data_IF_564478926926
#
_entry.id   IF_564478926926
#
_cell.length_a   1.000
_cell.length_b   1.000
_cell.length_c   1.000
_cell.angle_alpha   90.00
_cell.angle_beta   90.00
_cell.angle_gamma   90.00
#
_symmetry.space_group_name_H-M   'P 1'
#
loop_
_entity.id
_entity.type
_entity.pdbx_description
1 polymer ?
#
# COMPACT_ATOMS: atom_id res chain seq x y z
N UNK A 1 -47.17 16.70 -48.98
CA UNK A 1 -45.81 16.58 -49.52
C UNK A 1 -45.13 17.58 -48.14
N UNK A 2 -45.40 18.53 -47.84
CA UNK A 2 -44.79 19.11 -46.58
C UNK A 2 -44.43 18.40 -45.05
N UNK A 3 -45.84 18.19 -44.91
CA UNK A 3 -45.64 17.11 -43.33
C UNK A 3 -44.89 16.05 -43.83
N UNK A 4 -44.56 15.36 -44.86
CA UNK A 4 -44.27 14.18 -44.99
C UNK A 4 -42.52 14.29 -44.90
N UNK A 5 -42.18 15.81 -45.54
CA UNK A 5 -40.28 15.73 -45.40
C UNK A 5 -40.34 16.35 -44.01
N UNK A 6 -41.50 17.23 -43.35
CA UNK A 6 -41.07 17.52 -42.01
C UNK A 6 -41.15 16.42 -40.60
N UNK A 7 -41.76 15.09 -41.17
CA UNK A 7 -41.78 14.20 -40.51
C UNK A 7 -40.53 13.27 -40.76
N UNK A 8 -39.64 13.29 -42.01
CA UNK A 8 -38.09 13.21 -42.54
C UNK A 8 -36.71 13.48 -41.81
N UNK A 9 -37.34 15.03 -41.76
CA UNK A 9 -36.57 15.86 -41.14
C UNK A 9 -36.32 15.66 -39.37
N UNK A 10 -37.59 15.82 -38.93
CA UNK A 10 -37.36 15.71 -37.78
C UNK A 10 -36.91 13.85 -37.34
N UNK A 11 -37.38 13.03 -37.85
CA UNK A 11 -36.75 11.66 -38.09
C UNK A 11 -35.05 11.72 -37.98
N UNK A 12 -34.50 12.27 -38.66
CA UNK A 12 -33.46 12.11 -39.18
C UNK A 12 -32.66 12.81 -37.98
N UNK A 13 -33.52 14.15 -37.81
CA UNK A 13 -32.48 14.95 -36.52
C UNK A 13 -32.43 13.89 -35.32
N UNK A 14 -33.88 13.42 -34.64
CA UNK A 14 -33.52 12.44 -33.88
C UNK A 14 -33.06 10.91 -33.76
N UNK A 15 -32.69 10.54 -34.88
CA UNK A 15 -31.66 10.02 -35.23
C UNK A 15 -30.30 10.14 -35.14
N UNK A 16 -29.67 11.49 -35.55
CA UNK A 16 -28.51 12.33 -35.45
C UNK A 16 -28.47 12.11 -33.73
N UNK A 17 -29.52 13.25 -33.14
CA UNK A 17 -29.15 13.40 -31.85
C UNK A 17 -28.89 12.12 -30.98
N UNK A 18 -29.01 11.02 -31.07
CA UNK A 18 -29.01 9.80 -30.72
C UNK A 18 -27.90 9.51 -30.78
N UNK A 19 -27.45 9.18 -32.10
CA UNK A 19 -26.09 9.25 -32.21
C UNK A 19 -25.05 9.94 -31.67
N UNK A 20 -25.20 11.14 -31.56
CA UNK A 20 -24.34 12.22 -31.12
C UNK A 20 -23.92 11.73 -29.56
N UNK A 21 -25.20 11.78 -29.21
CA UNK A 21 -25.54 11.46 -27.47
C UNK A 21 -24.51 9.80 -27.33
N UNK A 22 -24.58 8.64 -28.78
CA UNK A 22 -23.66 7.61 -27.83
C UNK A 22 -22.64 7.70 -28.25
N UNK A 23 -21.82 8.50 -29.11
CA UNK A 23 -20.74 9.08 -29.73
C UNK A 23 -19.80 9.96 -28.35
N UNK A 24 -20.79 10.57 -27.74
CA UNK A 24 -20.37 10.96 -26.66
C UNK A 24 -20.00 10.60 -25.24
N UNK A 25 -21.07 9.16 -24.99
CA UNK A 25 -20.87 8.69 -23.72
C UNK A 25 -19.90 7.48 -24.16
N UNK A 26 -19.47 6.85 -25.30
CA UNK A 26 -18.03 6.55 -25.73
C UNK A 26 -16.80 7.32 -25.54
N UNK A 27 -17.03 8.50 -25.89
CA UNK A 27 -15.69 9.39 -25.88
C UNK A 27 -15.75 9.86 -24.11
N UNK A 28 -16.73 9.85 -23.24
CA UNK A 28 -16.43 9.84 -21.52
C UNK A 28 -16.37 8.46 -21.05
N UNK A 29 -16.37 7.82 -21.98
CA UNK A 29 -15.56 6.01 -21.43
C UNK A 29 -14.63 6.30 -21.21
N UNK A 30 -14.25 6.37 -23.22
CA UNK A 30 -12.68 6.45 -23.07
C UNK A 30 -12.05 7.47 -22.78
N UNK A 31 -12.25 8.64 -22.56
CA UNK A 31 -11.21 9.58 -21.42
C UNK A 31 -11.66 9.34 -19.92
N UNK A 32 -12.71 8.88 -19.02
CA UNK A 32 -12.04 7.92 -17.84
C UNK A 32 -10.96 6.94 -17.83
N UNK A 33 -11.33 6.58 -19.11
CA UNK A 33 -10.00 5.20 -18.82
C UNK A 33 -8.64 5.84 -19.10
N UNK A 34 -8.34 7.10 -20.04
CA UNK A 34 -7.16 7.34 -20.16
C UNK A 34 -7.06 8.29 -18.73
N UNK A 35 -7.78 8.94 -18.10
CA UNK A 35 -7.43 9.67 -16.78
C UNK A 35 -6.74 8.50 -15.61
N UNK A 36 -8.27 7.65 -15.94
CA UNK A 36 -6.91 6.17 -15.12
C UNK A 36 -5.73 5.54 -15.51
N UNK A 37 -5.50 5.32 -16.59
CA UNK A 37 -4.04 4.91 -17.44
C UNK A 37 -2.73 6.28 -16.86
N UNK A 38 -3.47 7.52 -16.48
CA UNK A 38 -2.25 8.41 -16.14
C UNK A 38 -2.23 8.47 -15.12
N UNK A 39 -3.11 8.08 -14.62
CA UNK A 39 -2.81 7.94 -13.26
C UNK A 39 -2.22 7.14 -12.20
N UNK A 40 -2.32 5.49 -13.16
CA UNK A 40 -1.83 4.59 -12.57
C UNK A 40 -0.28 4.70 -12.84
N UNK A 41 0.27 5.63 -14.30
CA UNK A 41 1.42 5.58 -14.90
C UNK A 41 2.08 6.51 -14.07
N UNK A 42 1.68 7.62 -13.59
CA UNK A 42 2.09 8.55 -12.95
C UNK A 42 2.35 8.33 -11.50
N UNK A 43 1.91 7.07 -11.03
CA UNK A 43 1.89 6.35 -9.76
C UNK A 43 3.01 5.32 -9.66
N UNK A 44 3.66 4.16 -10.80
CA UNK A 44 4.31 4.07 -11.35
C UNK A 44 5.64 5.12 -11.32
N UNK A 45 5.48 5.77 -12.03
CA UNK A 45 6.64 6.68 -12.27
C UNK A 45 7.39 7.38 -11.26
N UNK A 46 6.24 8.04 -10.08
CA UNK A 46 6.57 8.58 -8.91
C UNK A 46 7.44 7.53 -8.22
N UNK A 47 6.70 6.15 -8.02
CA UNK A 47 7.44 4.93 -7.38
C UNK A 47 9.00 4.69 -7.89
N UNK A 48 9.03 4.81 -9.07
CA UNK A 48 10.82 4.56 -9.71
C UNK A 48 11.30 5.42 -9.01
N UNK A 49 11.31 7.06 -9.01
CA UNK A 49 12.46 7.87 -9.15
C UNK A 49 12.49 7.72 -7.21
N UNK A 50 11.40 7.69 -6.45
CA UNK A 50 11.50 7.51 -5.22
C UNK A 50 11.65 6.30 -4.40
N UNK A 51 12.02 5.32 -4.81
CA UNK A 51 11.80 3.44 -4.72
C UNK A 51 13.01 3.44 -3.74
N UNK A 52 13.88 4.23 -4.32
CA UNK A 52 15.37 3.48 -3.81
C UNK A 52 15.80 4.05 -2.95
N UNK A 53 15.23 5.58 -2.38
CA UNK A 53 15.77 6.17 -0.89
C UNK A 53 15.20 4.88 -0.19
N UNK A 54 13.46 4.72 -0.44
CA UNK A 54 12.39 4.04 1.03
C UNK A 54 12.97 2.09 0.80
N UNK A 55 13.43 2.04 -0.61
CA UNK A 55 14.18 0.28 0.05
C UNK A 55 15.67 0.71 1.01
N UNK A 56 16.31 1.56 0.42
CA UNK A 56 17.66 1.65 1.21
C UNK A 56 17.68 2.25 2.97
N UNK A 57 16.41 2.80 3.06
CA UNK A 57 16.13 3.19 4.44
C UNK A 57 15.24 1.65 4.88
N UNK A 58 14.63 0.97 4.30
CA UNK A 58 14.23 -0.43 4.99
C UNK A 58 15.08 -1.27 5.30
N UNK A 59 16.04 -1.38 4.39
CA UNK A 59 17.44 -2.16 4.50
C UNK A 59 18.18 -1.74 5.71
N UNK A 60 18.30 -0.75 5.96
CA UNK A 60 18.99 0.04 7.16
C UNK A 60 18.35 -0.25 8.24
N UNK A 61 16.91 0.14 8.34
CA UNK A 61 16.38 -0.59 9.40
C UNK A 61 16.32 -1.82 10.06
N UNK A 62 16.00 -2.60 8.42
CA UNK A 62 16.27 -3.94 8.33
C UNK A 62 17.94 -4.84 8.93
N UNK A 63 18.36 -4.56 8.63
CA UNK A 63 20.32 -4.25 9.32
C UNK A 63 19.85 -4.28 11.04
N UNK A 64 19.47 -3.25 11.03
CA UNK A 64 19.35 -2.30 12.61
C UNK A 64 18.73 -3.13 13.58
N UNK A 65 17.28 -4.23 13.01
CA UNK A 65 16.51 -4.63 13.82
C UNK A 65 17.31 -6.07 14.22
N UNK A 66 18.35 -6.15 13.19
CA UNK A 66 19.03 -8.04 12.78
C UNK A 66 19.86 -7.63 13.71
N UNK A 67 20.61 -6.39 14.06
CA UNK A 67 21.82 -6.88 14.97
C UNK A 67 21.50 -6.01 16.60
N UNK A 68 20.10 -5.35 16.64
CA UNK A 68 19.53 -5.33 17.93
C UNK A 68 18.72 -6.86 18.27
N UNK A 69 18.32 -7.82 17.56
CA UNK A 69 17.56 -9.25 18.34
C UNK A 69 18.68 -10.07 18.79
N UNK A 70 19.78 -9.51 18.54
CA UNK A 70 21.03 -10.41 19.11
C UNK A 70 20.82 -10.53 20.74
N UNK A 71 20.35 -9.31 21.21
CA UNK A 71 20.48 -8.44 22.18
C UNK A 71 19.43 -8.45 22.79
N UNK A 72 18.10 -9.02 22.54
CA UNK A 72 16.60 -8.38 22.28
C UNK A 72 16.12 -7.86 24.19
N UNK A 73 16.19 -8.82 24.73
CA UNK A 73 16.19 -7.89 26.08
C UNK A 73 16.59 -7.16 26.67
N UNK A 74 17.89 -6.60 26.75
CA UNK A 74 18.02 -5.23 26.83
C UNK A 74 18.13 -4.37 25.56
N UNK A 75 17.59 -4.63 24.19
CA UNK A 75 17.02 -3.86 23.41
C UNK A 75 16.02 -3.84 22.91
N UNK A 76 14.76 -3.78 23.89
CA UNK A 76 13.19 -4.18 23.56
C UNK A 76 13.17 -2.75 23.18
N UNK A 77 13.40 -1.42 23.96
CA UNK A 77 13.11 -0.32 23.60
C UNK A 77 13.35 0.23 22.23
N UNK A 78 14.44 0.00 21.84
CA UNK A 78 15.27 0.24 20.27
C UNK A 78 14.76 0.05 19.50
N UNK A 79 14.47 -2.16 19.68
CA UNK A 79 13.69 -2.15 18.49
C UNK A 79 11.76 -2.09 18.70
N UNK A 80 11.25 -1.40 19.28
CA UNK A 80 10.32 -0.75 18.65
C UNK A 80 10.57 0.31 18.42
N UNK A 81 11.25 1.07 18.75
CA UNK A 81 11.71 2.57 17.80
C UNK A 81 11.84 2.29 16.38
N UNK A 82 12.83 1.07 16.15
CA UNK A 82 13.39 0.73 14.64
C UNK A 82 11.99 0.14 13.90
N UNK A 83 11.18 -0.76 14.52
CA UNK A 83 9.81 -0.91 14.05
C UNK A 83 9.19 -0.38 13.63
N UNK A 84 8.91 0.97 14.60
CA UNK A 84 7.47 2.64 14.45
C UNK A 84 8.43 2.97 12.80
N UNK A 85 9.86 3.08 12.72
CA UNK A 85 10.36 3.82 12.05
C UNK A 85 10.08 2.99 10.61
N UNK A 86 10.53 1.75 10.35
CA UNK A 86 9.77 0.87 9.37
C UNK A 86 8.03 1.34 8.70
N UNK A 87 7.30 1.25 9.75
CA UNK A 87 6.13 1.78 9.92
C UNK A 87 5.90 2.85 9.55
N UNK A 88 6.54 3.83 9.44
CA UNK A 88 6.61 4.90 8.94
C UNK A 88 6.81 5.46 7.71
N UNK A 89 8.31 4.59 7.06
CA UNK A 89 8.36 4.05 5.73
C UNK A 89 7.54 3.22 4.57
N UNK A 90 7.10 2.09 5.33
CA UNK A 90 5.52 1.58 4.57
C UNK A 90 4.84 2.26 4.47
N UNK A 91 3.86 3.00 5.53
CA UNK A 91 3.26 3.78 5.05
C UNK A 91 2.96 5.23 4.06
N UNK A 92 4.47 5.65 4.06
CA UNK A 92 5.35 6.38 3.03
C UNK A 92 4.77 5.71 1.57
N UNK A 93 5.20 4.33 2.04
CA UNK A 93 5.38 3.51 0.11
C UNK A 93 4.13 2.94 -0.14
N UNK A 94 3.37 3.12 0.78
CA UNK A 94 2.01 2.44 0.85
C UNK A 94 0.96 3.60 -0.20
N UNK A 95 1.19 4.37 0.09
CA UNK A 95 0.71 5.99 -0.54
C UNK A 95 1.40 5.86 -2.42
N UNK A 96 2.29 5.17 -2.52
CA UNK A 96 2.80 5.93 -3.84
C UNK A 96 2.55 4.11 -4.68
N UNK A 97 2.19 2.93 -4.02
CA UNK A 97 2.20 1.78 -4.54
C UNK A 97 0.87 1.51 -5.31
N UNK A 98 0.73 1.19 -6.30
CA UNK A 98 -0.98 0.45 -6.78
C UNK A 98 -1.39 -0.46 -5.80
N UNK A 99 -3.07 -0.19 -5.71
CA UNK A 99 -3.77 -0.96 -4.99
C UNK A 99 -3.43 -2.63 -5.13
N UNK A 100 -2.68 -3.19 -6.15
CA UNK A 100 -2.57 -4.42 -6.72
C UNK A 100 -1.12 -4.70 -5.84
N UNK A 101 -0.15 -4.16 -5.69
CA UNK A 101 1.15 -4.23 -4.91
C UNK A 101 0.94 -3.83 -3.04
N UNK A 102 0.19 -3.10 -2.81
CA UNK A 102 0.56 -2.84 -1.42
C UNK A 102 -0.67 -4.20 -0.42
N UNK A 103 -0.30 -5.77 -0.62
CA UNK A 103 -0.35 -6.56 0.45
C UNK A 103 0.18 -6.72 1.69
N UNK A 104 1.82 -6.59 0.83
CA UNK A 104 3.01 -6.57 1.75
C UNK A 104 3.15 -5.89 2.82
N UNK A 105 3.07 -4.39 2.24
CA UNK A 105 3.40 -3.38 2.49
C UNK A 105 2.24 -3.29 3.96
N UNK A 106 0.94 -3.28 3.75
CA UNK A 106 -0.35 -3.79 4.81
C UNK A 106 -0.03 -4.34 6.03
N UNK A 107 0.15 -5.95 5.33
CA UNK A 107 0.86 -6.75 6.09
C UNK A 107 1.75 -6.33 7.22
N UNK A 108 2.96 -5.84 6.73
CA UNK A 108 3.88 -4.84 8.29
C UNK A 108 3.36 -3.53 8.34
N UNK A 109 2.62 -2.78 8.37
CA UNK A 109 1.74 -2.42 9.27
C UNK A 109 0.91 -2.46 10.21
N UNK A 110 0.16 -3.65 9.53
CA UNK A 110 -0.56 -4.36 10.57
C UNK A 110 0.45 -4.70 12.21
N UNK A 111 1.42 -5.48 11.55
CA UNK A 111 2.22 -6.03 12.25
C UNK A 111 2.80 -4.87 13.64
N UNK A 112 3.51 -3.89 12.34
CA UNK A 112 4.12 -3.04 13.73
C UNK A 112 3.56 -2.37 15.00
N UNK A 113 2.05 -2.22 14.87
CA UNK A 113 1.28 -1.51 14.82
C UNK A 113 0.82 -2.95 16.00
N UNK A 114 0.53 -4.08 16.29
CA UNK A 114 0.59 -4.92 17.02
C UNK A 114 1.91 -4.81 17.99
N UNK A 115 2.48 -4.98 17.31
CA UNK A 115 4.10 -4.74 18.39
C UNK A 115 3.91 -3.61 19.24
N UNK A 116 3.97 -2.51 18.43
CA UNK A 116 3.49 -1.27 19.63
C UNK A 116 2.64 -1.63 20.59
N UNK A 117 1.69 -2.13 20.62
CA UNK A 117 0.67 -2.50 21.14
C UNK A 117 0.94 -3.31 22.39
N UNK A 118 1.86 -4.12 21.99
CA UNK A 118 1.94 -5.13 23.09
C UNK A 118 3.16 -4.96 24.41
N UNK A 119 2.61 -4.86 25.38
CA UNK A 119 3.05 -5.00 26.49
C UNK A 119 4.73 -5.27 26.97
N UNK A 120 5.97 -4.85 27.01
CA UNK A 120 6.93 -5.18 27.48
C UNK A 120 7.18 -6.22 28.70
N UNK A 121 6.35 -5.98 29.43
CA UNK A 121 5.79 -7.20 30.52
C UNK A 121 4.36 -7.12 30.94
N UNK A 122 3.99 -8.12 31.13
CA UNK A 122 2.86 -8.55 31.13
C UNK A 122 2.48 -8.19 33.03
N UNK A 123 3.18 -7.90 33.96
CA UNK A 123 3.20 -7.47 35.10
C UNK A 123 2.74 -6.21 35.66
N UNK A 124 3.07 -5.62 34.47
CA UNK A 124 3.14 -4.23 33.90
C UNK A 124 1.34 -3.45 33.54
N UNK A 125 0.83 -4.37 33.04
CA UNK A 125 -0.68 -3.88 32.83
C UNK A 125 -1.36 -3.42 33.73
N UNK A 126 -1.97 -2.51 33.49
CA UNK A 126 -3.28 -1.65 34.20
C UNK A 126 -4.42 -2.49 33.77
N UNK A 127 -5.33 -2.08 35.08
CA UNK A 127 -6.86 -2.75 34.93
C UNK A 127 -7.21 -3.00 34.05
N UNK A 128 -7.38 -2.18 32.81
CA UNK A 128 -8.05 -2.03 31.62
C UNK A 128 -7.36 -2.96 30.72
N UNK A 129 -6.15 -2.89 30.89
CA UNK A 129 -5.24 -3.99 30.05
C UNK A 129 -5.18 -5.49 30.31
N UNK A 130 -5.25 -5.45 31.93
CA UNK A 130 -5.86 -7.22 32.29
C UNK A 130 -7.30 -7.45 32.41
N UNK A 131 -8.01 -6.95 31.96
CA UNK A 131 -9.24 -6.95 31.43
C UNK A 131 -9.39 -7.47 30.42
N UNK A 132 -8.83 -6.70 29.26
CA UNK A 132 -8.62 -7.03 27.88
C UNK A 132 -7.64 -8.22 27.54
N UNK A 133 -6.58 -8.58 28.40
CA UNK A 133 -5.65 -9.57 28.23
C UNK A 133 -6.46 -10.91 28.46
N UNK A 134 -7.55 -10.70 29.82
CA UNK A 134 -7.93 -12.13 29.55
C UNK A 134 -9.21 -12.75 28.84
N UNK A 135 -9.91 -11.12 27.62
CA UNK A 135 -10.21 -11.36 26.76
C UNK A 135 -9.72 -11.97 25.38
N UNK A 136 -8.99 -11.70 24.76
CA UNK A 136 -8.00 -11.59 23.76
C UNK A 136 -7.15 -12.40 23.93
N UNK A 137 -6.71 -12.49 24.91
CA UNK A 137 -5.00 -13.55 25.36
C UNK A 137 -3.73 -12.47 24.46
N UNK A 138 -3.34 -11.25 25.53
CA UNK A 138 -2.45 -10.71 24.34
C UNK A 138 -1.39 -11.47 24.61
N UNK A 139 -0.65 -11.36 23.97
CA UNK A 139 0.89 -11.59 23.95
C UNK A 139 1.75 -10.69 24.52
N UNK A 140 2.88 -11.23 25.44
CA UNK A 140 4.21 -10.25 25.70
C UNK A 140 4.76 -10.21 24.16
N UNK A 141 5.62 -8.71 24.27
CA UNK A 141 6.79 -8.29 23.01
C UNK A 141 8.00 -9.42 23.76
N UNK A 142 8.23 -10.27 22.64
CA UNK A 142 8.72 -11.66 22.41
C UNK A 142 9.81 -11.63 21.08
N UNK A 143 11.01 -12.26 21.83
CA UNK A 143 11.77 -12.34 20.45
C UNK A 143 11.18 -13.22 18.99
N UNK A 144 10.54 -13.93 19.38
CA UNK A 144 9.74 -15.07 18.36
C UNK A 144 8.65 -13.97 17.48
N UNK A 145 8.18 -13.03 18.17
CA UNK A 145 7.12 -11.56 17.83
C UNK A 145 8.33 -10.59 16.68
N UNK A 146 9.52 -10.52 17.26
CA UNK A 146 10.20 -9.76 16.46
C UNK A 146 11.20 -10.13 15.11
N UNK A 147 11.17 -11.99 15.04
CA UNK A 147 11.83 -12.68 14.12
C UNK A 147 10.79 -12.41 13.33
N UNK A 148 8.89 -12.81 13.76
CA UNK A 148 8.12 -13.08 12.54
C UNK A 148 8.15 -11.44 11.80
N UNK A 149 8.25 -10.22 12.31
CA UNK A 149 8.23 -9.00 11.78
C UNK A 149 9.37 -8.85 10.96
N UNK A 150 10.80 -9.73 11.44
CA UNK A 150 11.95 -9.25 10.38
C UNK A 150 11.72 -9.72 9.16
N UNK A 151 11.15 -11.08 9.30
CA UNK A 151 11.26 -11.90 8.25
C UNK A 151 9.84 -11.34 6.99
N UNK A 152 9.12 -10.45 7.44
CA UNK A 152 8.27 -9.97 6.89
C UNK A 152 8.63 -8.63 6.42
N UNK A 153 9.30 -8.39 7.32
CA UNK A 153 10.17 -6.40 6.69
C UNK A 153 11.34 -7.15 5.31
N UNK A 154 12.11 -7.60 5.50
CA UNK A 154 12.82 -8.55 4.39
C UNK A 154 11.82 -9.17 3.12
N UNK A 155 10.65 -9.70 3.22
CA UNK A 155 9.91 -10.25 2.33
C UNK A 155 9.44 -8.75 1.64
N UNK A 156 9.20 -7.72 2.42
CA UNK A 156 8.47 -6.43 1.78
C UNK A 156 9.85 -5.85 0.88
N UNK A 157 10.97 -5.79 1.77
CA UNK A 157 12.06 -4.98 0.79
C UNK A 157 12.31 -5.90 -0.53
N UNK A 158 12.18 -7.24 -0.44
CA UNK A 158 12.50 -8.51 -1.58
C UNK A 158 11.33 -7.73 -2.62
N UNK A 159 10.04 -7.47 -2.35
CA UNK A 159 9.17 -7.30 -3.05
C UNK A 159 9.03 -5.68 -3.89
N UNK A 160 9.33 -5.00 -2.72
CA UNK A 160 9.98 -3.56 -3.86
C UNK A 160 11.02 -3.97 -4.33
N UNK A 161 11.92 -4.40 -4.72
CA UNK A 161 13.18 -5.01 -5.47
C UNK A 161 12.89 -5.61 -6.64
N UNK A 162 11.56 -6.33 -6.81
CA UNK A 162 10.95 -6.86 -7.52
C UNK A 162 10.35 -5.64 -8.78
N UNK A 163 9.40 -5.25 -7.81
CA UNK A 163 8.55 -4.48 -8.02
C UNK A 163 9.05 -3.08 -9.17
N UNK A 164 10.60 -3.05 -8.34
CA UNK A 164 11.73 -2.23 -9.05
C UNK A 164 11.64 -2.51 -10.20
N UNK A 165 12.27 -3.51 -10.15
CA UNK A 165 13.21 -4.59 -11.82
C UNK A 165 11.81 -4.89 -12.80
N UNK A 166 10.49 -4.96 -12.11
CA UNK A 166 10.00 -5.22 -13.25
C UNK A 166 9.49 -4.05 -13.94
N UNK A 167 9.50 -2.60 -12.99
CA UNK A 167 9.03 -1.23 -13.76
C UNK A 167 10.15 -1.06 -14.78
N UNK A 168 11.37 -1.62 -14.42
CA UNK A 168 12.34 -0.77 -15.16
C UNK A 168 12.37 -1.66 -16.45
N UNK A 169 12.05 -3.21 -16.88
CA UNK A 169 12.04 -3.61 -18.20
C UNK A 169 10.57 -3.52 -18.85
N UNK A 170 9.55 -2.53 -18.28
CA UNK A 170 8.62 -2.57 -19.06
C UNK A 170 8.58 -0.94 -19.62
N UNK A 171 9.76 -0.52 -19.04
CA UNK A 171 9.98 1.39 -20.14
C UNK A 171 11.02 0.82 -21.35
N UNK A 172 11.62 -0.43 -21.08
CA UNK A 172 12.83 -0.72 -22.09
C UNK A 172 11.93 -1.57 -23.30
N UNK A 173 10.79 -1.84 -23.19
CA UNK A 173 9.91 -2.88 -23.96
C UNK A 173 8.98 -1.93 -24.43
#
# INVERSE_FOLDING_TARGET
>A
MYQTIKTFVDSAANWLESIGFIITIFTAIKVFFLDKRISDFNKKHLFQTRSQGHISDLKKISKNISDLISDFDNKKTELKIEVKKSEEVAKSIKKKLPKKDIKNTKSLIKEAVKIEKLPENLANLNTTQKLLNYIIDISEFNEDTMNDYYVKLSGLITSLEELKKDYAKSLIS
#
